data_IF_181191276113
#
_entry.id   IF_181191276113
#
_cell.length_a   1.000
_cell.length_b   1.000
_cell.length_c   1.000
_cell.angle_alpha   90.00
_cell.angle_beta   90.00
_cell.angle_gamma   90.00
#
_symmetry.space_group_name_H-M   'P 1'
#
loop_
_entity.id
_entity.type
_entity.pdbx_description
1 polymer ?
#
# COMPACT_ATOMS: atom_id res chain seq x y z
N UNK A 1 -15.04 22.18 6.16
CA UNK A 1 -15.17 23.74 7.12
C UNK A 1 -14.18 24.28 6.53
N UNK A 2 -14.07 25.74 6.52
CA UNK A 2 -13.00 26.57 5.72
C UNK A 2 -11.84 26.03 6.35
N UNK A 3 -10.84 26.54 5.63
CA UNK A 3 -9.31 26.56 6.27
C UNK A 3 -8.40 25.89 5.35
N UNK A 4 -6.87 25.70 5.22
CA UNK A 4 -5.82 24.76 4.71
C UNK A 4 -5.38 23.73 5.80
N UNK A 5 -5.48 22.83 5.59
CA UNK A 5 -5.13 21.51 6.57
C UNK A 5 -3.81 21.00 6.03
N UNK A 6 -2.95 20.39 7.05
CA UNK A 6 -1.49 19.00 6.14
C UNK A 6 -2.94 17.47 6.19
N UNK A 7 -2.22 16.59 5.61
CA UNK A 7 -3.18 15.64 4.91
C UNK A 7 -2.27 14.67 5.33
N UNK A 8 -3.42 13.34 5.58
CA UNK A 8 -2.59 11.60 5.59
C UNK A 8 -3.26 11.34 4.60
N UNK A 9 -2.40 10.66 3.99
CA UNK A 9 -2.94 9.54 3.18
C UNK A 9 -2.61 8.12 4.10
N UNK A 10 -3.62 7.19 4.30
CA UNK A 10 -3.46 6.34 5.28
C UNK A 10 -3.93 4.67 4.23
N UNK A 11 -2.83 4.08 4.23
CA UNK A 11 -2.61 2.77 3.10
C UNK A 11 -2.92 1.48 4.27
N UNK A 12 -4.09 0.14 3.54
CA UNK A 12 -4.24 -0.05 4.49
C UNK A 12 -3.20 -2.22 4.70
N UNK A 13 -3.00 -2.51 5.24
CA UNK A 13 -2.55 -4.01 5.57
C UNK A 13 -2.80 -4.57 4.84
N UNK A 14 -2.40 -6.30 4.85
CA UNK A 14 -3.15 -7.06 4.22
C UNK A 14 -4.21 -7.35 4.49
N UNK A 15 -5.62 -7.79 3.58
CA UNK A 15 -6.45 -8.74 3.94
C UNK A 15 -8.09 -7.25 3.59
N UNK A 16 -8.85 -8.35 3.40
CA UNK A 16 -10.25 -7.96 2.73
C UNK A 16 -11.34 -7.46 4.47
N UNK A 17 -11.23 -6.25 3.94
CA UNK A 17 -12.40 -5.85 5.37
C UNK A 17 -12.96 -4.68 4.92
N UNK A 18 -13.96 -3.87 6.39
CA UNK A 18 -14.75 -2.85 6.70
C UNK A 18 -13.47 -1.92 6.14
N UNK A 19 -14.42 -0.68 6.25
CA UNK A 19 -13.31 0.82 6.69
C UNK A 19 -13.37 0.68 8.16
N UNK A 20 -11.91 0.90 8.60
CA UNK A 20 -11.79 1.05 9.76
C UNK A 20 -12.00 2.04 10.69
N UNK A 21 -12.40 3.45 9.75
CA UNK A 21 -12.12 4.54 10.38
C UNK A 21 -10.68 5.15 11.08
N UNK A 22 -10.74 6.47 11.04
CA UNK A 22 -9.36 6.67 11.64
C UNK A 22 -10.03 7.46 12.84
N UNK A 23 -9.26 6.91 14.15
CA UNK A 23 -9.38 6.72 15.58
C UNK A 23 -7.76 7.72 16.15
N UNK A 24 -6.92 8.23 15.51
CA UNK A 24 -5.70 8.91 15.89
C UNK A 24 -5.58 10.23 15.17
N UNK A 25 -6.27 10.77 14.89
CA UNK A 25 -6.26 12.12 14.01
C UNK A 25 -7.01 12.79 14.93
N UNK A 26 -6.53 13.87 15.47
CA UNK A 26 -7.60 14.81 16.16
C UNK A 26 -8.75 15.79 15.01
N UNK A 27 -10.29 15.55 15.29
CA UNK A 27 -11.28 15.81 13.97
C UNK A 27 -11.36 17.30 13.80
N UNK A 28 -11.04 17.60 12.53
CA UNK A 28 -10.87 18.89 12.08
C UNK A 28 -9.87 19.62 11.96
N UNK A 29 -8.70 18.64 11.94
CA UNK A 29 -7.00 19.97 12.24
C UNK A 29 -6.04 19.13 11.16
N UNK A 30 -7.11 18.17 10.80
CA UNK A 30 -6.00 17.17 9.20
C UNK A 30 -7.17 16.68 8.58
N UNK A 31 -6.73 16.81 6.56
CA UNK A 31 -7.26 15.34 6.12
C UNK A 31 -7.04 14.43 6.27
N UNK A 32 -7.70 12.99 6.68
CA UNK A 32 -7.03 11.88 6.09
C UNK A 32 -8.30 11.23 5.35
N UNK A 33 -7.47 10.49 4.39
CA UNK A 33 -8.03 10.17 3.34
C UNK A 33 -7.55 8.53 3.63
N UNK A 34 -8.22 7.76 3.44
CA UNK A 34 -7.91 6.02 3.61
C UNK A 34 -8.06 5.55 2.17
N UNK A 35 -7.78 4.46 1.92
CA UNK A 35 -7.66 4.06 0.19
C UNK A 35 -7.65 2.44 0.55
N UNK A 36 -9.08 2.19 -0.40
CA UNK A 36 -9.57 0.48 -0.71
C UNK A 36 -8.91 -0.02 -1.31
N UNK A 37 -7.53 -0.68 -1.45
CA UNK A 37 -6.92 -1.53 -2.54
C UNK A 37 -7.52 -2.40 -3.15
N UNK A 38 -8.82 -3.03 -2.74
CA UNK A 38 -9.42 -4.20 -3.74
C UNK A 38 -10.42 -3.36 -4.78
N UNK A 39 -10.53 -2.23 -4.39
CA UNK A 39 -11.63 -1.85 -5.53
C UNK A 39 -13.25 -1.90 -5.48
N UNK A 40 -13.73 -2.27 -4.00
CA UNK A 40 -15.17 -3.02 -3.83
C UNK A 40 -15.47 -2.06 -2.62
N UNK A 41 -16.70 -1.38 -2.09
CA UNK A 41 -17.53 -1.08 -1.11
C UNK A 41 -16.93 -0.94 -0.13
N UNK A 42 -16.79 0.03 0.98
CA UNK A 42 -15.86 -0.21 2.19
C UNK A 42 -17.10 -0.30 3.41
N UNK A 43 -18.32 -0.33 3.12
CA UNK A 43 -19.37 -0.36 3.54
C UNK A 43 -20.13 -1.30 3.51
N UNK A 44 -19.62 -2.53 3.40
CA UNK A 44 -20.59 -3.51 3.36
C UNK A 44 -20.73 -4.52 4.30
N UNK A 45 -21.63 -5.28 4.92
CA UNK A 45 -21.30 -6.35 5.59
C UNK A 45 -20.10 -6.78 5.69
N UNK A 46 -19.72 -7.40 7.15
CA UNK A 46 -18.95 -8.71 7.21
C UNK A 46 -19.04 -9.39 6.87
N UNK A 47 -19.87 -10.39 6.78
CA UNK A 47 -19.55 -11.25 5.78
C UNK A 47 -19.98 -11.59 4.26
N UNK A 48 -19.60 -10.13 3.63
CA UNK A 48 -19.53 -10.02 2.15
C UNK A 48 -17.82 -9.78 2.06
N UNK A 49 -17.38 -9.65 3.06
CA UNK A 49 -15.47 -9.18 3.37
C UNK A 49 -15.02 -10.62 3.49
N UNK A 50 -15.93 -11.79 3.99
CA UNK A 50 -15.58 -12.39 4.54
C UNK A 50 -15.53 -13.49 3.36
N UNK A 51 -16.48 -13.63 2.95
CA UNK A 51 -16.71 -14.57 1.75
C UNK A 51 -15.92 -13.91 0.33
N UNK A 52 -15.75 -12.89 0.16
CA UNK A 52 -14.15 -12.45 -0.55
C UNK A 52 -13.18 -12.77 -0.43
N UNK A 53 -12.41 -12.52 0.63
CA UNK A 53 -11.14 -12.58 1.62
C UNK A 53 -11.49 -14.41 1.14
N UNK A 54 -12.06 -15.38 1.47
CA UNK A 54 -12.37 -16.81 1.43
C UNK A 54 -12.69 -17.40 -0.66
N UNK A 55 -12.78 -16.46 -1.15
CA UNK A 55 -13.35 -16.60 -2.64
C UNK A 55 -12.49 -15.70 -3.54
N UNK A 56 -13.09 -15.04 -4.28
CA UNK A 56 -12.37 -14.58 -5.87
C UNK A 56 -11.24 -13.49 -5.13
N UNK A 57 -11.04 -12.81 -3.72
CA UNK A 57 -10.03 -11.88 -3.02
C UNK A 57 -8.86 -13.10 -2.64
N UNK A 58 -9.19 -14.30 -1.93
CA UNK A 58 -8.29 -15.02 -1.42
C UNK A 58 -6.84 -15.39 -2.47
N UNK A 59 -5.61 -14.81 -1.44
CA UNK A 59 -4.60 -14.85 -2.13
C UNK A 59 -4.18 -14.05 -3.11
N UNK A 60 -5.01 -12.62 -3.48
CA UNK A 60 -5.04 -11.34 -4.22
C UNK A 60 -3.77 -11.18 -4.23
N UNK A 61 -2.74 -11.11 -3.25
CA UNK A 61 -1.12 -10.43 -3.49
C UNK A 61 -0.24 -11.69 -4.20
N UNK A 62 -0.76 -12.73 -5.25
CA UNK A 62 -0.36 -13.72 -6.18
C UNK A 62 -1.14 -13.44 -7.49
N UNK A 63 -1.87 -12.77 -7.51
CA UNK A 63 -2.37 -12.37 -8.75
C UNK A 63 -1.65 -11.99 -9.42
N UNK A 64 -1.79 -12.10 -10.72
CA UNK A 64 -1.29 -11.02 -12.26
C UNK A 64 0.83 -11.66 -11.93
N UNK A 65 1.04 -12.58 -11.06
CA UNK A 65 2.61 -13.21 -10.31
C UNK A 65 3.74 -12.64 -11.43
N UNK A 66 3.20 -13.07 -12.37
CA UNK A 66 4.11 -13.34 -14.16
C UNK A 66 4.14 -12.41 -14.72
N UNK A 67 3.73 -11.04 -14.54
CA UNK A 67 3.50 -9.94 -15.61
C UNK A 67 3.52 -8.86 -14.60
N UNK A 68 4.49 -7.84 -14.60
CA UNK A 68 4.48 -6.23 -13.87
C UNK A 68 3.40 -6.03 -14.03
N UNK A 69 2.63 -5.44 -15.49
CA UNK A 69 1.49 -4.96 -15.91
C UNK A 69 0.45 -5.26 -15.02
N UNK A 70 -0.20 -7.09 -15.22
CA UNK A 70 -0.59 -7.56 -14.72
C UNK A 70 -0.71 -7.83 -13.25
N UNK A 71 0.31 -7.85 -12.45
CA UNK A 71 0.31 -7.97 -11.12
C UNK A 71 -0.70 -6.93 -10.18
N UNK A 72 -1.54 -7.26 -9.02
CA UNK A 72 -2.12 -7.20 -8.61
C UNK A 72 -1.99 -5.78 -8.07
N UNK A 73 -0.49 -5.44 -7.72
CA UNK A 73 0.50 -4.68 -6.69
C UNK A 73 0.67 -3.31 -8.00
N UNK A 74 0.22 -3.73 -9.50
CA UNK A 74 0.52 -2.34 -10.25
C UNK A 74 -0.96 -1.72 -9.97
N UNK A 75 -1.94 -1.61 -9.92
CA UNK A 75 -3.41 -1.10 -9.36
C UNK A 75 -3.29 -0.51 -8.09
N UNK A 76 -2.69 -1.57 -7.31
CA UNK A 76 -2.53 -0.57 -6.20
C UNK A 76 -2.05 0.09 -5.84
N UNK A 77 -0.28 0.07 -6.17
CA UNK A 77 0.45 1.56 -6.16
C UNK A 77 0.12 2.44 -7.03
N UNK A 78 -0.92 2.44 -8.45
CA UNK A 78 -1.41 3.18 -8.99
C UNK A 78 -2.62 3.91 -8.47
N UNK A 79 -3.00 3.18 -7.95
CA UNK A 79 -4.37 3.36 -6.61
C UNK A 79 -3.42 4.57 -5.56
N UNK A 80 -2.45 4.34 -4.68
CA UNK A 80 -2.07 4.93 -3.84
C UNK A 80 -1.37 6.57 -4.50
N UNK A 81 -0.81 6.56 -5.84
CA UNK A 81 -0.44 7.49 -5.87
C UNK A 81 -1.56 8.45 -6.88
N UNK A 82 -2.77 7.87 -6.90
CA UNK A 82 -4.06 8.66 -7.43
C UNK A 82 -4.90 9.14 -6.42
N UNK A 83 -4.23 8.66 -5.08
CA UNK A 83 -4.84 9.15 -4.14
C UNK A 83 -4.39 10.23 -3.27
N UNK A 84 -2.94 10.55 -3.69
CA UNK A 84 -2.28 12.14 -3.36
C UNK A 84 -2.89 12.75 -4.41
N UNK A 85 -2.83 12.44 -5.45
CA UNK A 85 -4.16 13.30 -6.98
C UNK A 85 -4.93 13.77 -6.28
N UNK A 86 -5.77 13.38 -5.68
CA UNK A 86 -7.22 13.60 -4.63
C UNK A 86 -7.01 14.27 -4.23
N UNK A 87 -5.66 13.75 -2.67
CA UNK A 87 -5.58 14.79 -1.40
C UNK A 87 -5.21 16.47 -2.06
N UNK A 88 -4.39 16.25 -3.45
CA UNK A 88 -3.58 17.79 -3.57
C UNK A 88 -4.61 18.08 -4.68
N UNK A 89 -5.63 17.89 -4.76
CA UNK A 89 -6.45 18.54 -5.51
C UNK A 89 -8.34 19.08 -4.58
N UNK A 90 -7.92 18.79 -3.31
CA UNK A 90 -8.64 19.16 -2.59
C UNK A 90 -8.67 20.70 -2.12
N UNK A 91 -9.78 21.42 -2.18
CA UNK A 91 -9.61 23.20 -2.03
C UNK A 91 -9.18 23.50 -0.21
N UNK A 92 -8.91 22.64 0.42
CA UNK A 92 -8.96 22.29 1.71
C UNK A 92 -7.26 22.05 1.98
N UNK A 93 -6.81 21.74 1.08
CA UNK A 93 -5.65 20.83 1.29
C UNK A 93 -4.55 22.11 1.49
N UNK A 94 -3.80 22.46 2.07
CA UNK A 94 -2.51 23.05 2.15
C UNK A 94 -1.56 23.59 1.65
N UNK A 95 -1.05 22.59 0.54
CA UNK A 95 -0.03 22.36 -0.53
C UNK A 95 1.31 22.24 0.30
N UNK A 96 0.85 21.35 1.31
CA UNK A 96 2.69 21.41 1.97
C UNK A 96 2.93 20.25 2.57
N UNK A 97 1.81 20.33 3.11
CA UNK A 97 2.55 18.75 4.29
C UNK A 97 1.24 17.99 4.05
N UNK A 98 1.82 16.80 3.73
CA UNK A 98 1.44 15.13 3.32
C UNK A 98 2.29 14.06 3.62
N UNK A 99 1.77 13.35 4.75
CA UNK A 99 1.89 12.28 5.27
C UNK A 99 1.34 11.08 4.60
N UNK A 100 2.34 9.79 4.57
CA UNK A 100 1.76 8.76 4.19
C UNK A 100 2.11 7.67 5.08
N UNK A 101 1.16 7.32 5.76
CA UNK A 101 1.27 5.91 6.51
C UNK A 101 0.42 4.42 6.38
N UNK A 102 1.06 3.98 7.16
CA UNK A 102 0.53 2.33 6.84
C UNK A 102 1.34 1.36 7.52
N UNK A 103 0.69 0.13 8.01
CA UNK A 103 1.31 -1.00 8.82
C UNK A 103 1.60 -2.38 7.55
N UNK A 104 2.37 -3.02 7.38
CA UNK A 104 2.75 -4.43 6.87
C UNK A 104 2.48 -3.95 5.53
N UNK A 105 1.89 -4.68 4.66
CA UNK A 105 1.63 -4.45 3.46
C UNK A 105 1.19 -2.74 3.04
N UNK A 106 0.56 -1.95 4.13
CA UNK A 106 0.36 -0.71 3.99
C UNK A 106 1.96 -0.13 4.40
N UNK A 107 2.59 -1.12 5.21
CA UNK A 107 3.57 0.18 5.36
C UNK A 107 4.71 0.32 4.02
N UNK A 108 4.92 -1.06 2.87
CA UNK A 108 5.10 -1.09 1.78
C UNK A 108 4.86 0.03 0.63
N UNK A 109 3.77 -0.12 1.07
CA UNK A 109 2.64 0.56 -0.16
C UNK A 109 3.09 2.06 0.59
N UNK A 110 3.18 2.16 1.64
CA UNK A 110 3.38 3.50 2.11
C UNK A 110 4.86 4.29 1.21
N UNK A 111 5.96 3.23 1.86
CA UNK A 111 7.01 3.51 1.29
C UNK A 111 7.27 3.64 -0.20
N UNK A 112 6.75 2.62 -0.83
CA UNK A 112 6.44 2.73 -2.20
C UNK A 112 6.47 4.26 -3.05
N UNK A 113 5.01 4.61 -2.17
CA UNK A 113 4.53 5.49 -2.88
C UNK A 113 4.87 7.19 -2.50
N UNK A 114 5.53 7.32 -1.46
CA UNK A 114 6.29 8.15 -0.82
C UNK A 114 7.58 8.46 -1.45
N UNK A 115 8.83 7.41 -1.74
CA UNK A 115 9.44 7.26 -3.04
C UNK A 115 9.22 7.52 -4.73
N UNK A 116 7.52 7.40 -4.81
CA UNK A 116 7.50 7.87 -6.07
C UNK A 116 6.67 9.17 -6.42
N UNK A 117 6.54 9.75 -5.20
CA UNK A 117 5.42 11.02 -5.25
C UNK A 117 6.12 12.09 -4.47
N UNK A 118 6.75 13.11 -5.19
CA UNK A 118 7.98 14.51 -4.30
C UNK A 118 6.73 14.82 -4.02
N UNK A 119 5.67 14.91 -3.76
CA UNK A 119 4.31 15.70 -2.70
C UNK A 119 4.27 15.00 -1.34
N UNK A 120 4.59 14.10 -1.48
CA UNK A 120 4.87 13.33 0.40
C UNK A 120 5.94 13.77 0.70
N UNK A 121 5.89 14.39 2.15
CA UNK A 121 6.27 15.27 2.65
C UNK A 121 6.75 14.60 4.16
N UNK A 122 6.62 13.08 4.58
CA UNK A 122 6.66 12.80 5.50
C UNK A 122 6.47 11.46 5.61
N UNK A 123 6.73 10.40 5.76
CA UNK A 123 6.30 8.75 5.73
C UNK A 123 6.87 8.08 7.44
N UNK A 124 5.70 7.41 7.33
CA UNK A 124 5.22 7.15 8.78
C UNK A 124 5.39 5.32 8.67
N UNK A 125 6.15 4.25 7.84
CA UNK A 125 5.78 3.01 7.51
C UNK A 125 6.44 1.73 9.11
N UNK A 126 5.14 1.44 9.42
CA UNK A 126 5.00 0.24 10.27
C UNK A 126 5.19 -1.20 9.90
N UNK A 127 6.96 -1.81 10.21
CA UNK A 127 7.30 -3.09 9.64
C UNK A 127 6.39 -3.80 8.64
N UNK A 128 7.08 -2.64 7.40
CA UNK A 128 6.71 -2.81 6.25
C UNK A 128 6.57 -4.13 5.07
N UNK A 129 5.91 -4.89 4.67
CA UNK A 129 6.16 -6.06 4.01
C UNK A 129 6.36 -5.75 2.99
N UNK A 130 6.06 -7.21 1.93
CA UNK A 130 6.98 -6.87 0.64
C UNK A 130 8.26 -6.46 0.49
N UNK A 131 9.12 -6.80 1.48
CA UNK A 131 10.67 -6.57 1.54
C UNK A 131 11.54 -7.72 1.34
N UNK A 132 12.56 -7.48 0.34
CA UNK A 132 13.68 -8.23 0.27
C UNK A 132 13.21 -10.12 0.34
N UNK A 133 12.83 -10.01 -1.05
CA UNK A 133 11.73 -11.33 -1.56
C UNK A 133 12.84 -12.35 -1.54
N UNK A 134 14.20 -12.30 -2.74
CA UNK A 134 15.25 -13.33 -2.92
C UNK A 134 15.88 -13.03 -2.10
N UNK A 135 15.77 -12.73 -0.39
CA UNK A 135 16.61 -13.01 0.86
C UNK A 135 16.49 -14.60 1.09
N UNK A 136 15.61 -14.75 0.23
CA UNK A 136 14.81 -16.92 0.64
C UNK A 136 15.91 -17.44 0.22
N UNK A 137 16.76 -17.34 -1.56
CA UNK A 137 17.67 -17.90 -2.11
C UNK A 137 19.19 -17.58 -0.79
N UNK A 138 19.57 -16.45 -0.82
CA UNK A 138 20.45 -16.40 0.33
C UNK A 138 19.97 -17.44 1.94
N UNK A 139 19.07 -17.82 2.10
CA UNK A 139 18.31 -17.97 3.49
C UNK A 139 18.52 -17.40 4.59
N UNK A 140 17.86 -16.06 4.18
CA UNK A 140 17.40 -15.03 5.01
C UNK A 140 16.06 -14.86 5.16
N UNK A 141 15.82 -14.15 6.09
CA UNK A 141 14.30 -13.75 6.40
C UNK A 141 13.73 -12.42 5.54
N UNK A 142 12.77 -13.05 4.47
CA UNK A 142 12.07 -11.62 4.24
C UNK A 142 10.58 -11.78 4.24
N UNK A 143 10.36 -10.91 3.49
CA UNK A 143 8.96 -9.88 4.04
C UNK A 143 7.74 -10.96 3.32
N UNK A 144 6.58 -11.06 4.32
CA UNK A 144 5.45 -11.28 3.40
C UNK A 144 5.33 -10.85 2.49
N UNK A 145 4.45 -11.77 1.61
CA UNK A 145 4.11 -12.99 1.62
C UNK A 145 4.73 -14.04 1.15
N UNK A 146 5.85 -13.90 1.80
CA UNK A 146 6.92 -15.25 1.43
C UNK A 146 6.31 -15.87 0.24
N UNK A 147 6.73 -15.61 -0.86
CA UNK A 147 6.53 -15.89 -2.30
C UNK A 147 6.94 -17.32 -2.64
N UNK A 148 8.07 -17.17 -2.27
CA UNK A 148 8.62 -18.28 -2.61
C UNK A 148 8.82 -19.99 -1.42
N UNK A 149 8.70 -19.63 -0.15
CA UNK A 149 8.40 -19.97 0.90
C UNK A 149 7.48 -20.75 0.35
N UNK A 150 6.05 -20.29 0.19
CA UNK A 150 4.95 -20.45 0.57
C UNK A 150 4.61 -20.98 -1.06
N UNK A 151 4.44 -20.89 -2.35
CA UNK A 151 4.29 -20.26 -3.33
C UNK A 151 5.40 -21.28 -4.81
N UNK A 152 6.18 -22.02 -4.40
CA UNK A 152 6.99 -22.17 -5.04
C UNK A 152 8.48 -21.43 -5.58
N UNK A 153 9.44 -22.18 -6.39
CA UNK A 153 10.40 -21.22 -6.95
C UNK A 153 9.96 -20.43 -7.85
N UNK A 154 9.93 -19.60 -8.28
CA UNK A 154 9.82 -18.77 -9.25
C UNK A 154 10.39 -18.73 -10.39
N UNK A 155 9.51 -18.59 -11.51
CA UNK A 155 10.27 -18.06 -13.05
C UNK A 155 10.79 -17.30 -13.13
N UNK A 156 11.69 -16.82 -14.70
CA UNK A 156 12.21 -15.84 -14.43
C UNK A 156 11.30 -14.65 -14.64
N UNK A 157 10.41 -14.29 -15.24
CA UNK A 157 8.89 -14.05 -14.74
C UNK A 157 8.50 -13.29 -13.70
N UNK A 158 8.04 -13.86 -12.92
CA UNK A 158 7.93 -14.28 -11.35
C UNK A 158 8.69 -13.65 -10.69
N UNK A 159 10.47 -13.75 -11.06
CA UNK A 159 11.10 -13.19 -10.09
C UNK A 159 11.13 -11.79 -10.54
N UNK A 160 11.33 -11.21 -11.49
CA UNK A 160 11.40 -10.28 -12.59
C UNK A 160 10.19 -9.22 -11.81
N UNK A 161 8.80 -9.64 -11.81
CA UNK A 161 7.50 -8.95 -11.15
C UNK A 161 8.03 -8.64 -9.79
N UNK A 162 8.27 -9.63 -8.91
CA UNK A 162 8.83 -9.42 -7.57
C UNK A 162 9.55 -8.66 -7.30
N UNK A 163 10.68 -8.32 -8.03
CA UNK A 163 11.57 -7.76 -7.52
C UNK A 163 11.23 -6.02 -8.23
N UNK A 164 10.06 -6.10 -9.16
CA UNK A 164 9.61 -4.58 -9.48
C UNK A 164 8.70 -3.92 -8.19
N UNK A 165 8.27 -4.87 -7.61
CA UNK A 165 7.73 -4.54 -6.52
C UNK A 165 7.99 -4.52 -4.98
N UNK A 166 9.13 -4.74 -4.97
CA UNK A 166 9.96 -5.23 -3.46
C UNK A 166 10.23 -3.77 -3.02
N UNK A 167 9.66 -3.44 -2.21
CA UNK A 167 9.90 -2.32 -1.04
C UNK A 167 11.16 -1.85 -0.46
N UNK A 168 12.37 -2.97 -1.07
CA UNK A 168 13.84 -2.73 -0.53
C UNK A 168 14.11 -1.70 -1.84
N UNK A 169 14.05 -1.76 -2.72
CA UNK A 169 14.00 -1.53 -3.91
C UNK A 169 13.63 0.51 -4.20
N UNK A 170 12.67 0.42 -3.20
CA UNK A 170 11.96 1.68 -3.56
C UNK A 170 12.89 2.48 -2.36
N UNK A 171 13.19 2.10 -1.11
CA UNK A 171 13.63 3.06 0.00
C UNK A 171 14.66 3.79 -0.43
N UNK A 172 15.84 2.94 -0.95
CA UNK A 172 16.85 4.18 -1.67
C UNK A 172 16.87 5.12 -2.10
N UNK A 173 15.55 5.44 -3.03
CA UNK A 173 14.49 6.42 -3.44
C UNK A 173 14.18 7.28 -3.02
N UNK A 174 13.91 7.15 -1.14
CA UNK A 174 13.11 8.11 -0.16
C UNK A 174 13.49 9.13 -0.33
N UNK A 175 13.23 10.55 -0.24
CA UNK A 175 13.78 11.97 -0.10
C UNK A 175 13.26 12.52 1.34
N UNK A 176 12.64 11.88 2.09
CA UNK A 176 11.77 12.10 3.35
C UNK A 176 11.97 11.76 4.39
N UNK A 177 11.83 12.62 5.78
CA UNK A 177 12.13 12.22 6.55
C UNK A 177 10.92 10.94 7.58
#
# INVERSE_FOLDING_TARGET
KEGKYPAWLRVPGAGVRPYAGDTYTAPGKVITLEVGIHGIPVTMQQSVYDALAGGALSNYWTFGRDSRDASYYNRVVVGALRAVDFICSLPQYNGKALGVTGSSQGGALSVITAALDSRVTFLAAVHPALCDHEAFFKKRACGWPHYFYYYGAPDEKQLETVRYYDTANFARLLNVP
#
